data_IF_617320956350
#
_entry.id   IF_617320956350
#
_cell.length_a   1.000
_cell.length_b   1.000
_cell.length_c   1.000
_cell.angle_alpha   90.00
_cell.angle_beta   90.00
_cell.angle_gamma   90.00
#
_symmetry.space_group_name_H-M   'P 1'
#
loop_
_entity.id
_entity.type
_entity.pdbx_description
1 polymer ?
#
# COMPACT_ATOMS: atom_id res chain seq x y z
N UNK A 1 -3.82 4.68 7.33
CA UNK A 1 -2.98 5.34 6.54
C UNK A 1 -2.24 5.85 7.87
N UNK A 2 -1.15 5.75 7.64
CA UNK A 2 0.01 6.60 9.12
C UNK A 2 -0.12 7.78 8.85
N UNK A 3 -0.20 8.96 9.48
CA UNK A 3 0.29 10.25 9.58
C UNK A 3 1.29 10.86 8.84
N UNK A 4 1.24 11.31 8.04
CA UNK A 4 2.42 12.10 7.19
C UNK A 4 3.09 13.12 7.95
N UNK A 5 4.55 12.68 8.80
CA UNK A 5 5.04 13.59 9.49
C UNK A 5 5.50 14.48 8.59
N UNK A 6 5.19 15.57 8.65
CA UNK A 6 5.72 16.80 8.27
C UNK A 6 7.21 17.72 8.86
N UNK A 7 8.38 18.11 8.21
CA UNK A 7 9.16 18.59 8.94
C UNK A 7 9.84 19.63 7.98
N UNK A 8 9.90 20.73 9.12
CA UNK A 8 10.51 21.66 8.57
C UNK A 8 11.77 22.11 8.54
N UNK A 9 12.46 21.84 7.72
CA UNK A 9 14.09 22.29 7.04
C UNK A 9 14.40 23.86 6.55
N UNK A 10 15.17 24.45 7.09
CA UNK A 10 15.44 26.25 7.08
C UNK A 10 16.26 26.21 6.18
N UNK A 11 16.32 27.39 5.25
CA UNK A 11 17.21 27.48 3.81
C UNK A 11 18.68 27.43 4.16
N UNK A 12 19.40 27.72 5.44
CA UNK A 12 21.00 27.06 5.68
C UNK A 12 21.25 25.76 5.81
N UNK A 13 19.88 24.81 6.26
CA UNK A 13 20.58 23.59 6.43
C UNK A 13 20.25 22.78 5.08
N UNK A 14 19.93 23.31 3.86
CA UNK A 14 20.00 22.62 3.21
C UNK A 14 21.55 22.40 2.27
N UNK A 15 21.71 21.54 1.36
CA UNK A 15 23.03 20.77 0.73
C UNK A 15 22.58 20.82 -0.50
N UNK A 16 23.11 22.06 -1.47
CA UNK A 16 23.86 23.13 -0.84
C UNK A 16 23.03 24.19 0.29
N UNK A 17 23.94 24.95 1.03
CA UNK A 17 22.83 25.97 1.82
C UNK A 17 22.63 27.13 0.92
N UNK A 18 21.53 27.67 0.96
CA UNK A 18 20.91 28.59 0.58
C UNK A 18 21.13 30.13 0.88
N UNK A 19 22.05 30.88 1.33
CA UNK A 19 22.48 31.97 1.85
C UNK A 19 21.71 33.34 0.94
N UNK A 20 21.51 34.41 1.52
CA UNK A 20 21.10 35.54 0.92
C UNK A 20 19.44 35.46 1.36
N UNK A 21 18.75 34.67 1.51
CA UNK A 21 17.45 34.42 1.30
C UNK A 21 16.96 33.35 2.49
N UNK A 22 16.25 34.14 3.68
CA UNK A 22 15.69 33.06 4.76
C UNK A 22 14.38 32.33 4.23
N UNK A 23 13.92 31.36 4.33
CA UNK A 23 12.83 30.57 3.98
C UNK A 23 12.94 29.03 4.89
N UNK A 24 11.78 28.59 4.49
CA UNK A 24 11.40 27.61 5.09
C UNK A 24 10.59 26.54 4.05
N UNK A 25 11.47 25.24 4.24
CA UNK A 25 10.43 24.37 3.82
C UNK A 25 10.18 22.67 3.45
N UNK A 26 9.06 22.33 3.73
CA UNK A 26 8.34 21.49 4.04
C UNK A 26 9.04 20.09 3.31
N UNK A 27 9.34 18.85 4.23
CA UNK A 27 10.09 17.71 3.76
C UNK A 27 9.31 16.66 4.35
N UNK A 28 9.07 15.54 3.80
CA UNK A 28 8.74 13.99 4.05
C UNK A 28 10.44 13.15 4.19
N UNK A 29 10.48 12.53 5.12
CA UNK A 29 11.93 11.89 5.29
C UNK A 29 11.16 10.21 3.82
N UNK A 30 12.03 9.64 3.37
CA UNK A 30 11.55 8.49 3.16
C UNK A 30 11.47 7.51 3.62
N UNK A 31 11.94 7.15 4.85
CA UNK A 31 11.65 6.27 5.85
C UNK A 31 9.96 6.29 6.40
N UNK A 32 9.37 7.94 5.99
CA UNK A 32 8.10 7.81 6.71
C UNK A 32 6.85 7.41 5.23
N UNK A 33 7.44 7.50 3.91
CA UNK A 33 6.76 6.49 3.43
C UNK A 33 6.95 5.60 2.44
N UNK A 34 8.55 5.05 2.86
CA UNK A 34 9.15 4.01 1.81
C UNK A 34 8.19 2.81 1.85
N UNK A 35 7.28 2.43 2.93
CA UNK A 35 6.57 0.90 2.88
C UNK A 35 5.40 1.50 2.12
N UNK A 36 4.92 2.54 1.87
CA UNK A 36 3.85 3.19 1.04
C UNK A 36 4.56 3.03 -0.69
N UNK A 37 5.63 3.07 -0.76
CA UNK A 37 6.12 3.41 -1.89
C UNK A 37 6.26 2.26 -2.37
N UNK A 38 6.85 1.08 -1.57
CA UNK A 38 6.72 -0.35 -1.84
C UNK A 38 6.06 -0.94 -1.99
N UNK A 39 4.49 -0.60 -1.50
CA UNK A 39 3.22 -1.48 -1.84
C UNK A 39 2.76 -0.67 -3.32
N UNK A 40 3.08 0.94 -3.30
CA UNK A 40 2.66 1.49 -5.18
C UNK A 40 3.65 0.67 -6.20
N UNK A 41 4.96 0.25 -5.70
CA UNK A 41 5.96 -0.41 -6.87
C UNK A 41 5.32 -1.94 -6.66
N UNK A 42 4.67 -2.33 -5.80
CA UNK A 42 4.31 -3.96 -6.52
C UNK A 42 3.18 -3.99 -7.03
N UNK A 43 2.29 -2.88 -6.68
CA UNK A 43 0.84 -2.66 -7.44
C UNK A 43 1.60 -2.57 -9.05
N UNK A 44 2.44 -1.50 -8.73
CA UNK A 44 2.63 -1.42 -10.41
C UNK A 44 3.46 -2.37 -11.01
N UNK A 45 3.76 -2.69 -10.74
CA UNK A 45 4.48 -4.62 -11.18
C UNK A 45 3.69 -5.77 -11.24
N UNK A 46 2.81 -5.75 -10.87
CA UNK A 46 1.66 -6.92 -10.72
C UNK A 46 0.82 -5.98 -11.87
N UNK A 47 0.12 -4.83 -12.28
CA UNK A 47 -0.02 -4.01 -13.34
C UNK A 47 0.57 -4.61 -15.06
N UNK A 48 1.76 -4.25 -14.84
CA UNK A 48 2.56 -4.68 -15.76
C UNK A 48 2.45 -5.83 -16.21
N UNK A 49 2.47 -6.84 -15.46
CA UNK A 49 2.40 -7.88 -15.61
C UNK A 49 0.82 -8.60 -16.74
N UNK A 50 0.23 -7.75 -15.70
CA UNK A 50 -1.31 -8.39 -16.17
C UNK A 50 -1.12 -7.67 -17.82
N UNK A 51 -0.75 -6.38 -17.91
CA UNK A 51 -1.11 -6.02 -19.04
C UNK A 51 -0.20 -7.06 -20.59
N UNK A 52 1.10 -7.20 -19.85
CA UNK A 52 1.87 -8.21 -20.74
C UNK A 52 0.95 -9.30 -21.31
N UNK A 53 0.59 -10.33 -20.09
CA UNK A 53 -0.42 -11.43 -20.34
C UNK A 53 -1.91 -10.77 -21.23
N UNK A 54 -2.42 -9.43 -20.58
CA UNK A 54 -3.12 -9.55 -21.67
C UNK A 54 -2.65 -9.37 -23.20
N UNK A 55 -1.53 -8.53 -23.60
CA UNK A 55 -0.88 -8.49 -24.64
C UNK A 55 -0.42 -9.85 -25.45
N UNK A 56 -0.28 -10.80 -24.63
CA UNK A 56 -0.42 -12.51 -25.06
C UNK A 56 -1.50 -12.88 -25.94
N UNK A 57 -2.38 -12.55 -24.66
CA UNK A 57 -3.58 -13.33 -24.80
C UNK A 57 -4.49 -12.54 -26.60
N UNK A 58 -4.42 -11.36 -26.81
CA UNK A 58 -4.72 -11.02 -27.52
C UNK A 58 -4.36 -10.68 -28.45
N UNK A 59 -3.10 -11.57 -28.89
CA UNK A 59 -2.56 -11.61 -30.27
C UNK A 59 -3.35 -11.99 -31.73
N UNK A 60 -4.06 -11.45 -32.80
CA UNK A 60 -4.60 -12.17 -33.27
C UNK A 60 -3.72 -13.43 -34.10
N UNK A 61 -2.79 -13.54 -34.19
CA UNK A 61 -2.08 -14.25 -35.37
C UNK A 61 -1.71 -15.52 -34.26
N UNK A 62 -1.81 -15.40 -32.82
CA UNK A 62 -0.93 -16.28 -32.05
C UNK A 62 -2.39 -17.88 -31.76
N UNK A 63 -2.27 -18.13 -32.97
CA UNK A 63 -3.12 -19.69 -33.13
C UNK A 63 -2.28 -20.50 -31.98
N UNK A 64 -3.08 -20.76 -30.70
CA UNK A 64 -2.50 -21.40 -29.64
C UNK A 64 -1.21 -20.41 -29.16
N UNK A 65 -1.69 -20.23 -28.09
CA UNK A 65 -0.24 -19.86 -26.97
C UNK A 65 0.43 -20.86 -26.67
N UNK A 66 1.51 -21.11 -26.89
CA UNK A 66 2.11 -22.40 -26.36
C UNK A 66 1.85 -22.53 -24.68
N UNK A 67 2.35 -24.08 -24.63
CA UNK A 67 1.35 -24.21 -23.07
C UNK A 67 2.77 -23.24 -21.95
N UNK A 68 3.92 -22.87 -22.16
CA UNK A 68 4.72 -22.15 -21.50
C UNK A 68 3.89 -20.63 -21.10
N UNK A 69 3.69 -20.10 -22.06
CA UNK A 69 2.82 -18.60 -22.79
C UNK A 69 1.39 -19.10 -21.69
N UNK A 70 0.67 -19.86 -21.69
CA UNK A 70 -0.26 -20.09 -21.01
C UNK A 70 -0.23 -20.32 -19.99
N UNK A 71 1.26 -21.11 -18.64
CA UNK A 71 1.32 -21.21 -17.58
C UNK A 71 1.60 -19.53 -16.52
N UNK A 72 2.55 -18.36 -17.92
CA UNK A 72 2.45 -17.33 -17.29
C UNK A 72 1.64 -16.55 -17.28
N UNK A 73 0.74 -16.43 -18.28
CA UNK A 73 -0.27 -15.75 -18.21
C UNK A 73 -1.26 -16.44 -17.58
N UNK A 74 -1.62 -17.16 -16.90
CA UNK A 74 -2.31 -17.45 -15.72
C UNK A 74 -1.45 -17.34 -14.25
N UNK A 75 -0.72 -17.55 -14.49
CA UNK A 75 0.50 -16.63 -13.16
C UNK A 75 -0.19 -15.18 -12.57
N UNK A 76 -0.04 -14.98 -14.24
CA UNK A 76 -0.32 -12.79 -14.13
C UNK A 76 -1.83 -12.62 -14.03
N UNK A 77 -2.66 -13.59 -13.88
CA UNK A 77 -3.68 -13.39 -14.00
C UNK A 77 -3.95 -13.52 -11.87
N UNK A 78 -3.26 -13.83 -11.57
CA UNK A 78 -3.14 -13.90 -9.46
C UNK A 78 -2.65 -12.64 -9.49
N UNK A 79 -3.17 -11.57 -8.62
CA UNK A 79 -3.45 -10.13 -7.83
C UNK A 79 -2.96 -10.25 -6.11
N UNK A 80 -1.75 -11.05 -6.08
CA UNK A 80 -1.29 -10.44 -4.35
C UNK A 80 -1.25 -9.49 -4.17
N UNK A 81 -0.68 -8.51 -4.86
CA UNK A 81 -0.27 -6.88 -4.39
C UNK A 81 -1.84 -6.40 -4.66
N UNK A 82 -2.88 -6.70 -4.98
CA UNK A 82 -4.04 -6.03 -4.84
C UNK A 82 -4.80 -6.92 -3.95
N UNK A 83 -4.34 -8.23 -3.64
CA UNK A 83 -5.53 -9.00 -2.35
C UNK A 83 -4.37 -8.48 -1.11
N UNK A 84 -3.39 -7.80 -1.46
CA UNK A 84 -2.45 -7.47 0.08
C UNK A 84 -3.24 -5.94 0.44
N UNK A 85 -3.23 -5.73 -0.72
CA UNK A 85 -3.92 -3.69 -0.51
C UNK A 85 -4.80 -3.63 -0.01
N UNK A 86 -6.00 -4.79 -0.70
CA UNK A 86 -7.60 -4.79 -0.27
C UNK A 86 -7.65 -5.32 1.37
N UNK A 87 -6.67 -6.26 1.85
CA UNK A 87 -6.91 -6.50 3.34
C UNK A 87 -6.11 -5.57 4.48
N UNK A 88 -5.12 -4.97 3.92
CA UNK A 88 -4.98 -3.56 4.52
C UNK A 88 -6.08 -2.32 4.39
N UNK A 89 -6.69 -2.58 3.27
CA UNK A 89 -7.52 -1.55 3.14
C UNK A 89 -8.89 -1.65 3.91
N UNK A 90 -8.69 -3.12 4.11
CA UNK A 90 -10.55 -3.43 5.35
C UNK A 90 -9.91 -3.38 6.60
N UNK A 91 -8.55 -3.78 6.97
CA UNK A 91 -8.24 -3.64 8.03
C UNK A 91 -8.38 -2.16 8.85
N UNK A 92 -7.68 -1.25 7.70
CA UNK A 92 -7.76 0.07 8.44
C UNK A 92 -9.13 0.29 8.44
N UNK A 93 -10.30 0.19 7.67
CA UNK A 93 -11.36 0.55 8.19
C UNK A 93 -12.04 -0.28 9.08
N UNK A 94 -11.71 -1.59 10.20
CA UNK A 94 -11.77 -2.03 11.34
C UNK A 94 -11.56 -0.80 12.71
N UNK A 95 -10.04 -0.37 12.34
CA UNK A 95 -9.24 -0.19 13.12
C UNK A 95 -10.34 2.04 13.04
N UNK A 96 -10.51 2.25 11.60
CA UNK A 96 -11.17 3.76 12.14
C UNK A 96 -12.57 3.54 12.38
N UNK A 97 -13.35 2.21 12.38
CA UNK A 97 -14.45 2.13 13.04
C UNK A 97 -14.65 1.80 14.24
N UNK A 98 -13.38 1.40 15.36
CA UNK A 98 -13.12 1.22 16.49
C UNK A 98 -12.58 2.70 17.30
N UNK A 99 -12.50 3.58 16.26
CA UNK A 99 -11.93 4.81 16.99
C UNK A 99 -13.30 5.60 17.30
N UNK A 100 -14.40 4.99 16.46
CA UNK A 100 -15.88 5.78 17.09
C UNK A 100 -16.62 5.34 18.13
N UNK A 101 -15.75 4.50 18.97
CA UNK A 101 -16.28 4.30 20.30
C UNK A 101 -15.22 5.00 21.47
N UNK A 102 -14.28 5.95 20.95
CA UNK A 102 -13.50 6.75 21.66
C UNK A 102 -12.69 5.91 22.74
N UNK A 103 -12.94 6.12 24.22
CA UNK A 103 -11.67 6.00 24.82
C UNK A 103 -12.09 5.66 26.28
N UNK A 104 -12.07 5.06 27.70
CA UNK A 104 -12.15 5.36 29.50
C UNK A 104 -13.40 4.09 29.70
N UNK A 105 -13.93 3.46 28.92
CA UNK A 105 -14.60 2.40 29.28
C UNK A 105 -14.73 1.07 29.13
N UNK A 106 -14.49 0.50 29.80
CA UNK A 106 -14.38 -0.93 29.55
C UNK A 106 -15.07 -1.83 28.36
N UNK A 107 -16.40 -1.47 27.56
CA UNK A 107 -16.82 -1.51 26.45
C UNK A 107 -15.77 -1.08 25.61
N UNK A 108 -15.66 0.43 25.72
CA UNK A 108 -15.08 1.05 24.57
C UNK A 108 -13.17 0.76 24.34
N UNK A 109 -12.93 0.13 25.40
CA UNK A 109 -11.49 -0.39 25.48
C UNK A 109 -11.20 -2.10 24.74
N UNK A 110 -12.33 -2.54 25.23
CA UNK A 110 -12.76 -4.17 24.64
C UNK A 110 -12.71 -4.41 22.79
N UNK A 111 -13.64 -3.43 22.80
CA UNK A 111 -13.89 -2.92 21.08
C UNK A 111 -12.99 -2.59 20.43
N UNK A 112 -12.18 -1.77 20.94
CA UNK A 112 -10.34 -1.40 19.96
C UNK A 112 -9.75 -2.57 20.43
N UNK A 113 -10.10 -3.43 21.26
CA UNK A 113 -8.62 -4.88 21.48
C UNK A 113 -9.12 -5.39 20.36
N UNK A 114 -10.29 -6.44 20.24
CA UNK A 114 -10.89 -6.84 19.58
C UNK A 114 -10.73 -6.22 18.04
N UNK A 115 -10.97 -5.26 17.33
CA UNK A 115 -11.05 -4.61 15.88
C UNK A 115 -9.38 -4.77 16.18
N UNK A 116 -8.44 -4.13 16.90
CA UNK A 116 -6.90 -4.22 16.61
C UNK A 116 -6.54 -5.91 16.09
N UNK A 117 -7.22 -6.55 17.11
CA UNK A 117 -7.28 -8.64 16.98
C UNK A 117 -7.50 -8.82 15.18
N UNK A 118 -8.93 -8.31 14.86
CA UNK A 118 -9.33 -8.49 14.05
C UNK A 118 -8.68 -8.05 12.28
N UNK A 119 -8.68 -6.72 12.81
CA UNK A 119 -7.24 -6.03 11.40
C UNK A 119 -6.14 -6.55 11.44
N UNK A 120 -5.15 -7.24 12.66
CA UNK A 120 -4.15 -8.14 11.93
C UNK A 120 -4.38 -9.44 11.84
N UNK A 121 -5.82 -10.09 11.60
CA UNK A 121 -6.06 -11.26 11.23
C UNK A 121 -6.72 -11.08 9.67
N UNK A 122 -6.99 -9.82 9.15
CA UNK A 122 -7.19 -9.35 7.70
C UNK A 122 -5.77 -9.07 7.13
N UNK A 123 -5.05 -8.87 7.56
CA UNK A 123 -3.73 -8.44 7.02
C UNK A 123 -2.83 -9.46 6.79
N UNK A 124 -3.11 -10.70 7.81
CA UNK A 124 -2.44 -12.22 7.58
C UNK A 124 -3.34 -12.99 6.47
N UNK A 125 -4.28 -12.47 5.57
CA UNK A 125 -5.10 -13.10 4.26
C UNK A 125 -6.14 -14.14 5.15
N UNK A 126 -6.38 -14.11 6.54
CA UNK A 126 -7.38 -15.15 6.93
C UNK A 126 -8.72 -15.08 6.26
N UNK A 127 -8.76 -15.77 5.40
CA UNK A 127 -10.52 -15.75 4.52
C UNK A 127 -11.58 -15.86 6.28
N UNK A 128 -12.21 -15.08 5.86
CA UNK A 128 -13.79 -14.84 6.30
C UNK A 128 -14.35 -15.95 6.22
#
# INVERSE_FOLDING_TARGET
MKEVKIYTIVSDQLSPPITGESYCTDMVRHSDYAELEAKCMALAAENVAQKSALNDILQPDAAVLERNHRVRALDAMETPATDAFLAEARAQGVEMFSEKFGGGTPLSNLVKEVAADFAAKLRKGVAQ
#
